data_IF_552581561702
#
_entry.id   IF_552581561702
#
_cell.length_a   1.000
_cell.length_b   1.000
_cell.length_c   1.000
_cell.angle_alpha   90.00
_cell.angle_beta   90.00
_cell.angle_gamma   90.00
#
_symmetry.space_group_name_H-M   'P 1'
#
loop_
_entity.id
_entity.type
_entity.pdbx_description
1 polymer ?
#
# COMPACT_ATOMS: atom_id res chain seq x y z
N UNK A 1 16.39 45.40 65.05
CA UNK A 1 16.89 46.49 64.23
C UNK A 1 17.87 45.70 63.06
N UNK A 2 17.91 46.06 61.93
CA UNK A 2 18.62 46.02 60.77
C UNK A 2 20.26 45.43 61.12
N UNK A 3 20.54 44.41 60.23
CA UNK A 3 21.64 44.41 59.58
C UNK A 3 21.42 43.43 58.70
N UNK A 4 20.95 44.29 57.10
CA UNK A 4 20.70 43.84 55.54
C UNK A 4 22.11 43.10 54.43
N UNK A 5 22.19 42.12 54.39
CA UNK A 5 23.33 41.58 53.86
C UNK A 5 22.90 41.44 52.62
N UNK A 6 23.65 42.27 51.60
CA UNK A 6 22.67 41.91 49.76
C UNK A 6 24.08 41.58 49.17
N UNK A 7 23.84 40.25 49.00
CA UNK A 7 24.21 39.33 48.11
C UNK A 7 23.84 39.49 46.71
N UNK A 8 24.38 40.30 45.84
CA UNK A 8 24.25 40.22 44.32
C UNK A 8 24.64 38.87 43.91
N UNK A 9 23.77 37.81 43.83
CA UNK A 9 24.19 36.89 42.61
C UNK A 9 24.01 37.54 41.33
N UNK A 10 24.64 37.63 40.24
CA UNK A 10 24.45 37.95 39.15
C UNK A 10 24.86 36.13 38.21
N UNK A 11 23.49 35.23 37.96
CA UNK A 11 23.66 34.64 37.16
C UNK A 11 22.71 34.66 35.90
N UNK A 12 23.80 35.08 34.94
CA UNK A 12 24.04 34.29 33.25
C UNK A 12 22.76 34.02 33.31
N UNK A 13 21.79 34.85 32.27
CA UNK A 13 20.72 34.28 31.29
C UNK A 13 21.40 34.11 29.96
N UNK A 14 22.22 33.23 29.54
CA UNK A 14 22.48 32.57 28.31
C UNK A 14 21.37 31.53 27.94
N UNK A 15 20.15 31.88 28.22
CA UNK A 15 19.59 30.72 27.48
C UNK A 15 19.53 31.89 26.06
N UNK A 16 20.49 30.14 25.52
CA UNK A 16 20.57 29.99 24.12
C UNK A 16 19.67 29.05 23.88
N UNK A 17 18.33 29.41 23.48
CA UNK A 17 18.07 28.31 22.66
C UNK A 17 17.95 27.82 21.62
N UNK A 18 19.04 26.46 21.90
CA UNK A 18 19.18 25.78 20.54
C UNK A 18 18.17 25.40 20.05
N UNK A 19 17.71 25.92 18.65
CA UNK A 19 16.93 25.24 17.81
C UNK A 19 17.57 23.90 17.37
N UNK A 20 16.97 23.38 18.24
CA UNK A 20 17.15 21.79 17.38
C UNK A 20 16.12 21.73 16.25
N UNK A 21 17.20 21.45 15.11
CA UNK A 21 16.47 20.91 13.33
C UNK A 21 15.52 20.22 14.14
N UNK A 22 14.17 20.32 13.58
CA UNK A 22 12.79 19.76 14.04
C UNK A 22 12.88 18.29 12.93
N UNK A 23 14.13 17.24 13.19
CA UNK A 23 13.99 16.42 13.03
C UNK A 23 13.07 15.20 12.68
N UNK A 24 12.56 14.97 14.12
CA UNK A 24 11.56 14.07 14.43
C UNK A 24 10.20 14.84 13.30
N UNK A 25 9.80 15.95 13.57
CA UNK A 25 8.53 16.63 13.22
C UNK A 25 8.23 16.19 11.53
N UNK A 26 9.87 16.10 10.67
CA UNK A 26 9.96 15.78 9.43
C UNK A 26 9.78 14.28 9.43
N UNK A 27 10.16 13.81 10.00
CA UNK A 27 10.10 11.96 9.53
C UNK A 27 8.84 11.27 10.03
N UNK A 28 8.25 12.17 11.30
CA UNK A 28 6.67 11.99 11.51
C UNK A 28 5.83 12.64 10.26
N UNK A 29 5.99 13.45 9.49
CA UNK A 29 5.44 14.08 8.09
C UNK A 29 5.34 13.29 7.33
N UNK A 30 5.81 11.83 7.06
CA UNK A 30 5.92 10.68 6.13
C UNK A 30 6.62 11.30 4.72
N UNK A 31 6.64 12.67 4.63
CA UNK A 31 7.40 13.84 3.24
C UNK A 31 8.68 12.77 3.35
N UNK A 32 9.45 12.58 4.17
CA UNK A 32 11.09 11.40 3.71
C UNK A 32 10.69 10.20 2.95
N UNK A 33 9.71 9.33 3.60
CA UNK A 33 9.69 8.00 3.31
C UNK A 33 8.96 8.21 1.57
N UNK A 34 7.72 8.92 1.47
CA UNK A 34 7.63 9.15 0.30
C UNK A 34 8.70 9.85 -0.96
N UNK A 35 9.24 10.90 -0.54
CA UNK A 35 11.00 10.96 -1.20
C UNK A 35 11.37 9.22 -1.77
N UNK A 36 11.54 8.90 -1.03
CA UNK A 36 12.50 7.79 -0.77
C UNK A 36 11.85 6.27 -1.63
N UNK A 37 10.47 6.75 -1.46
CA UNK A 37 9.67 5.41 -2.28
C UNK A 37 9.89 6.00 -3.53
N UNK A 38 9.35 7.45 -4.25
CA UNK A 38 9.93 8.03 -5.66
C UNK A 38 11.79 7.29 -6.02
N UNK A 39 12.65 7.96 -5.13
CA UNK A 39 13.90 7.49 -5.29
C UNK A 39 14.24 5.70 -5.50
N UNK A 40 13.48 5.07 -4.57
CA UNK A 40 13.64 4.00 -5.06
C UNK A 40 12.37 3.52 -6.06
N UNK A 41 12.01 3.73 -6.85
CA UNK A 41 11.26 3.24 -8.15
C UNK A 41 12.35 3.94 -9.24
N UNK A 42 12.70 5.56 -9.11
CA UNK A 42 13.71 5.61 -10.41
C UNK A 42 15.23 4.58 -10.44
N UNK A 43 15.55 3.90 -9.01
CA UNK A 43 16.46 3.33 -8.72
C UNK A 43 16.04 2.02 -9.12
N UNK A 44 15.19 1.29 -10.05
CA UNK A 44 15.01 0.37 -10.61
C UNK A 44 14.36 0.45 -11.42
N UNK A 45 15.17 1.83 -12.55
CA UNK A 45 14.55 2.25 -13.79
C UNK A 45 13.28 2.60 -14.27
N UNK A 46 11.78 2.65 -13.16
CA UNK A 46 10.91 3.03 -13.29
C UNK A 46 11.17 4.95 -13.55
N UNK A 47 10.62 5.30 -14.67
CA UNK A 47 9.92 7.03 -14.68
C UNK A 47 8.47 6.96 -14.46
N UNK A 48 8.10 8.13 -13.44
CA UNK A 48 7.07 8.22 -12.90
C UNK A 48 6.70 9.99 -13.10
N UNK A 49 6.50 10.03 -14.49
CA UNK A 49 6.05 11.12 -14.77
C UNK A 49 5.28 12.49 -14.03
N UNK A 50 4.86 11.81 -13.19
CA UNK A 50 3.55 12.41 -12.43
C UNK A 50 3.15 11.68 -11.35
N UNK A 51 4.71 11.96 -10.14
CA UNK A 51 3.72 11.34 -8.86
C UNK A 51 3.13 12.38 -8.11
N UNK A 52 2.08 12.06 -7.33
CA UNK A 52 1.00 13.07 -6.96
C UNK A 52 -0.12 12.19 -6.19
N UNK A 53 -0.03 12.85 -5.16
CA UNK A 53 -1.39 12.39 -3.92
C UNK A 53 -2.19 12.17 -4.48
N UNK A 54 -2.89 11.37 -4.57
CA UNK A 54 -4.51 10.57 -4.46
C UNK A 54 -5.63 11.05 -3.70
N UNK A 55 -6.45 11.90 -3.48
CA UNK A 55 -6.93 12.88 -3.08
C UNK A 55 -8.80 12.07 -3.46
N UNK A 56 -9.19 11.48 -2.49
CA UNK A 56 -10.92 11.13 -2.98
C UNK A 56 -11.77 11.63 -1.82
N UNK A 57 -13.36 11.65 -1.82
CA UNK A 57 -14.16 12.02 -1.41
C UNK A 57 -15.54 10.93 -0.51
N UNK A 58 -15.39 11.14 0.52
CA UNK A 58 -16.42 10.06 0.93
C UNK A 58 -17.97 10.41 1.65
N UNK A 59 -18.63 10.29 1.13
CA UNK A 59 -20.10 10.59 1.71
C UNK A 59 -20.55 9.74 2.89
N UNK A 60 -20.71 10.25 3.65
CA UNK A 60 -21.30 9.34 4.83
C UNK A 60 -22.92 9.58 5.04
N UNK A 61 -23.61 8.88 5.51
CA UNK A 61 -25.52 8.52 5.62
C UNK A 61 -25.81 10.34 6.14
N UNK A 62 -25.14 11.10 7.22
CA UNK A 62 -26.03 12.10 6.81
C UNK A 62 -25.40 13.39 6.12
N UNK A 63 -24.67 12.48 4.88
CA UNK A 63 -25.09 13.99 3.80
C UNK A 63 -23.54 14.84 3.57
N UNK A 64 -22.61 14.20 5.10
CA UNK A 64 -21.02 14.91 5.27
C UNK A 64 -20.11 14.56 4.16
N UNK A 65 -19.47 15.12 3.29
CA UNK A 65 -18.62 14.54 2.74
C UNK A 65 -16.77 14.67 3.20
N UNK A 66 -16.56 13.95 3.83
CA UNK A 66 -15.34 14.14 4.30
C UNK A 66 -14.21 13.90 3.10
N UNK A 67 -13.15 14.49 2.86
CA UNK A 67 -12.09 14.39 1.66
C UNK A 67 -10.78 13.58 2.67
N UNK A 68 -10.45 12.97 1.70
CA UNK A 68 -9.04 12.15 2.14
C UNK A 68 -8.05 11.91 1.33
N UNK A 69 -7.24 11.59 1.49
CA UNK A 69 -6.09 11.31 0.55
C UNK A 69 -5.00 10.22 0.79
N UNK A 70 -4.52 9.63 0.12
CA UNK A 70 -3.47 8.61 -0.54
C UNK A 70 -1.93 9.64 -0.80
N UNK A 71 -0.79 9.07 -0.25
CA UNK A 71 0.54 9.73 -0.23
C UNK A 71 0.93 9.74 -1.88
N UNK A 72 0.59 8.67 -2.42
CA UNK A 72 1.18 8.65 -4.02
C UNK A 72 0.22 8.08 -4.69
N UNK A 73 -0.06 8.35 -5.39
CA UNK A 73 -0.75 7.87 -6.71
C UNK A 73 0.41 7.43 -7.82
N UNK A 74 1.10 6.28 -8.38
CA UNK A 74 1.78 6.09 -9.15
C UNK A 74 1.50 5.27 -10.54
N UNK A 75 1.75 5.75 -11.41
CA UNK A 75 1.94 4.54 -12.28
C UNK A 75 3.21 3.83 -13.32
N UNK A 76 3.39 2.71 -12.83
CA UNK A 76 4.66 1.88 -12.86
C UNK A 76 4.35 1.13 -14.89
N UNK A 77 5.35 0.71 -15.31
CA UNK A 77 4.97 -0.13 -16.49
C UNK A 77 5.76 -1.32 -16.15
N UNK A 78 4.97 -2.09 -16.11
CA UNK A 78 5.43 -3.51 -16.05
C UNK A 78 6.57 -4.03 -16.71
N UNK A 79 7.76 -4.55 -16.08
CA UNK A 79 8.64 -5.28 -16.76
C UNK A 79 8.56 -6.99 -17.47
N UNK A 80 7.33 -7.29 -16.93
CA UNK A 80 6.79 -8.62 -17.34
C UNK A 80 6.14 -9.09 -18.70
N UNK A 81 5.41 -7.42 -19.06
CA UNK A 81 4.89 -7.16 -20.36
C UNK A 81 4.76 -5.79 -20.41
N UNK A 82 4.87 -5.35 -21.51
CA UNK A 82 5.53 -3.83 -21.38
C UNK A 82 4.10 -3.29 -22.44
N UNK A 83 2.93 -4.10 -22.44
CA UNK A 83 1.20 -3.62 -22.14
C UNK A 83 0.79 -3.14 -20.86
N UNK A 84 1.08 -3.81 -20.14
CA UNK A 84 0.49 -3.79 -18.48
C UNK A 84 1.31 -2.55 -17.67
N UNK A 85 0.53 -2.05 -17.01
CA UNK A 85 0.11 -0.92 -16.06
C UNK A 85 0.03 -1.46 -14.48
N UNK A 86 0.73 -1.02 -14.07
CA UNK A 86 0.76 -1.48 -12.35
C UNK A 86 0.46 0.39 -11.73
N UNK A 87 -0.72 0.21 -11.59
CA UNK A 87 -1.44 1.35 -10.86
C UNK A 87 -0.76 1.52 -9.26
N UNK A 88 0.01 1.35 -8.75
CA UNK A 88 0.44 1.84 -7.19
C UNK A 88 0.09 2.94 -6.40
N UNK A 89 -1.00 2.46 -5.68
CA UNK A 89 -1.37 3.66 -4.41
C UNK A 89 -0.56 3.34 -3.16
N UNK A 90 0.41 4.13 -2.56
CA UNK A 90 0.95 4.42 -1.84
C UNK A 90 0.91 4.77 -0.55
N UNK A 91 0.73 4.42 0.71
CA UNK A 91 0.58 4.72 2.12
C UNK A 91 1.99 4.80 2.63
N UNK A 92 2.66 5.79 2.87
CA UNK A 92 4.10 6.18 3.77
C UNK A 92 3.49 6.21 5.43
N UNK A 93 3.89 4.75 5.87
CA UNK A 93 4.17 4.58 7.38
C UNK A 93 5.64 5.02 7.88
N UNK A 94 5.89 6.14 8.56
CA UNK A 94 7.43 6.22 8.85
C UNK A 94 6.79 5.57 10.75
N UNK A 95 7.72 5.29 10.95
CA UNK A 95 7.82 4.32 12.66
C UNK A 95 9.51 4.53 13.19
N UNK A 96 9.35 4.85 14.88
CA UNK A 96 10.64 4.92 15.54
C UNK A 96 11.23 3.23 15.45
N UNK A 97 12.87 3.49 15.65
CA UNK A 97 13.27 2.28 15.79
C UNK A 97 12.90 0.95 16.39
N UNK A 98 12.48 -0.06 16.56
CA UNK A 98 12.50 -1.00 17.19
C UNK A 98 10.78 -1.58 17.21
N UNK A 99 10.10 -0.59 16.31
CA UNK A 99 9.00 -1.33 15.84
C UNK A 99 8.79 -1.72 14.89
N UNK A 100 7.95 -3.32 15.31
CA UNK A 100 7.60 -4.26 14.52
C UNK A 100 6.17 -4.44 13.83
N UNK A 101 5.59 -4.75 13.12
CA UNK A 101 4.15 -5.01 12.56
C UNK A 101 4.47 -6.35 12.39
N UNK A 102 3.38 -7.15 13.04
CA UNK A 102 3.65 -8.74 13.66
C UNK A 102 2.01 -9.05 12.94
N UNK A 103 2.57 -10.09 12.02
CA UNK A 103 1.21 -10.29 11.05
C UNK A 103 0.96 -12.31 11.08
N UNK A 104 -0.51 -12.31 11.08
CA UNK A 104 -1.08 -14.13 11.17
C UNK A 104 -0.80 -14.17 9.84
N UNK A 105 -0.35 -15.47 9.39
CA UNK A 105 -0.18 -16.09 8.63
C UNK A 105 -1.69 -16.78 8.11
N UNK A 106 -2.13 -16.82 6.41
CA UNK A 106 -3.30 -17.43 5.76
C UNK A 106 -2.50 -18.57 5.40
N UNK A 107 -3.58 -19.68 5.80
CA UNK A 107 -3.08 -21.62 4.93
C UNK A 107 -3.03 -21.13 3.56
N UNK A 108 -2.23 -21.64 2.64
CA UNK A 108 -1.93 -21.48 1.30
C UNK A 108 -3.21 -21.84 0.36
N UNK A 109 -3.49 -22.81 0.77
CA UNK A 109 -5.21 -23.62 0.25
C UNK A 109 -6.56 -22.66 -0.14
N UNK A 110 -6.74 -21.56 1.05
CA UNK A 110 -7.83 -20.54 1.45
C UNK A 110 -7.95 -19.67 0.47
N UNK A 111 -6.97 -19.00 -0.65
CA UNK A 111 -7.02 -17.71 -1.26
C UNK A 111 -6.89 -17.69 -2.18
N UNK A 112 -7.88 -17.21 -3.34
CA UNK A 112 -8.15 -16.93 -4.44
C UNK A 112 -7.39 -15.60 -4.90
N UNK A 113 -7.08 -15.97 -6.22
CA UNK A 113 -6.17 -14.69 -7.18
C UNK A 113 -6.17 -13.34 -6.49
N UNK A 114 -5.06 -12.66 -5.88
CA UNK A 114 -5.09 -11.85 -5.09
C UNK A 114 -5.25 -10.20 -6.01
N UNK A 115 -5.24 -10.09 -7.13
CA UNK A 115 -5.18 -8.68 -8.17
C UNK A 115 -6.17 -8.73 -9.08
N UNK A 116 -7.27 -8.47 -9.17
CA UNK A 116 -8.09 -8.53 -10.32
C UNK A 116 -7.29 -7.33 -11.48
N UNK A 117 -7.19 -7.86 -13.07
CA UNK A 117 -6.78 -7.35 -13.79
C UNK A 117 -8.06 -6.10 -14.45
N UNK A 118 -7.91 -4.96 -14.95
CA UNK A 118 -8.84 -3.97 -15.14
C UNK A 118 -8.31 -4.03 -16.96
N UNK A 119 -9.12 -3.86 -18.01
CA UNK A 119 -8.81 -3.39 -19.24
C UNK A 119 -9.82 -3.93 -20.37
N UNK A 120 -9.58 -3.29 -21.59
CA UNK A 120 -10.54 -3.71 -22.58
C UNK A 120 -11.00 -4.53 -22.93
N UNK A 121 -10.51 -5.78 -22.99
CA UNK A 121 -10.87 -7.14 -23.62
C UNK A 121 -11.02 -8.01 -22.17
N UNK A 122 -11.13 -7.32 -21.09
CA UNK A 122 -11.28 -7.94 -20.12
C UNK A 122 -11.81 -6.63 -18.90
N UNK A 123 -12.92 -6.27 -18.87
CA UNK A 123 -13.28 -5.22 -18.11
C UNK A 123 -13.46 -5.59 -16.67
N UNK A 124 -13.82 -6.94 -16.94
CA UNK A 124 -13.74 -8.06 -15.45
C UNK A 124 -12.63 -8.60 -14.79
N UNK A 125 -12.70 -8.44 -13.42
CA UNK A 125 -11.62 -9.43 -12.73
C UNK A 125 -11.36 -10.44 -13.35
N UNK A 126 -10.48 -10.33 -14.16
CA UNK A 126 -10.71 -12.08 -14.60
C UNK A 126 -8.91 -12.45 -14.35
N UNK A 127 -9.02 -13.39 -13.10
CA UNK A 127 -8.32 -14.09 -12.62
C UNK A 127 -7.30 -14.84 -12.96
N UNK A 128 -6.57 -14.67 -14.30
CA UNK A 128 -5.79 -14.85 -15.28
C UNK A 128 -4.21 -14.67 -14.21
N UNK A 129 -3.78 -15.49 -13.48
CA UNK A 129 -2.52 -15.36 -13.32
C UNK A 129 -1.97 -14.08 -13.81
N UNK A 130 -2.23 -13.01 -13.52
CA UNK A 130 -1.22 -11.86 -13.84
C UNK A 130 0.31 -11.75 -13.61
N UNK A 131 1.15 -11.52 -14.56
CA UNK A 131 2.50 -11.54 -14.32
C UNK A 131 3.05 -10.86 -12.89
N UNK A 132 2.20 -10.05 -12.26
CA UNK A 132 2.51 -9.72 -11.00
C UNK A 132 2.11 -10.37 -9.65
N UNK A 133 1.10 -11.60 -9.71
CA UNK A 133 1.17 -13.18 -9.09
C UNK A 133 1.86 -14.07 -9.38
N UNK A 134 2.86 -13.77 -10.20
CA UNK A 134 4.42 -14.89 -10.40
C UNK A 134 5.22 -14.22 -9.60
N UNK A 135 5.06 -12.28 -9.35
CA UNK A 135 6.28 -11.48 -9.02
C UNK A 135 6.40 -11.85 -7.23
N UNK A 136 4.65 -12.04 -7.26
CA UNK A 136 4.57 -11.74 -5.27
C UNK A 136 4.19 -13.11 -4.81
N UNK A 137 4.37 -14.27 -5.75
CA UNK A 137 4.30 -15.87 -5.20
C UNK A 137 4.76 -16.02 -3.75
N UNK A 138 6.36 -15.68 -3.82
CA UNK A 138 6.85 -15.69 -2.34
C UNK A 138 6.46 -15.08 -1.44
N UNK A 139 5.79 -14.37 -1.75
CA UNK A 139 5.18 -13.01 -0.50
C UNK A 139 4.53 -13.91 0.80
N UNK A 140 4.46 -13.72 1.65
CA UNK A 140 3.75 -14.09 3.03
C UNK A 140 2.63 -13.92 2.57
N UNK A 141 1.16 -14.78 2.81
CA UNK A 141 -0.17 -14.34 2.74
C UNK A 141 -0.72 -14.15 4.21
N UNK A 142 -1.10 -12.94 4.62
CA UNK A 142 -1.48 -12.57 6.06
C UNK A 142 -3.12 -12.17 5.87
N UNK A 143 -3.96 -12.45 7.11
CA UNK A 143 -5.32 -11.56 7.31
C UNK A 143 -5.39 -10.74 8.47
N UNK A 144 -4.40 -10.44 9.58
CA UNK A 144 -4.05 -9.48 10.61
C UNK A 144 -3.02 -9.11 10.86
N UNK A 145 -2.87 -8.19 11.24
CA UNK A 145 -1.55 -7.45 11.66
C UNK A 145 -1.71 -6.76 13.12
N UNK A 146 -0.63 -6.65 13.75
CA UNK A 146 -0.77 -5.37 14.69
C UNK A 146 0.50 -4.86 15.25
N UNK A 147 0.62 -3.80 15.59
CA UNK A 147 1.97 -2.97 15.68
C UNK A 147 2.43 -3.53 17.19
N UNK A 148 3.76 -3.57 17.69
CA UNK A 148 3.85 -4.15 18.50
C UNK A 148 5.39 -2.74 18.85
N UNK A 149 5.33 -2.08 19.74
CA UNK A 149 6.79 -1.04 20.08
C UNK A 149 7.13 -1.46 21.69
N UNK A 150 8.07 -0.67 21.79
CA UNK A 150 8.65 -0.59 23.20
C UNK A 150 7.60 -0.23 24.55
N UNK A 151 7.01 0.94 23.80
CA UNK A 151 6.15 0.94 24.81
C UNK A 151 4.69 1.25 24.62
N UNK A 152 3.88 0.81 24.09
CA UNK A 152 2.82 0.16 23.30
C UNK A 152 2.50 -0.54 22.15
N UNK A 153 1.34 -1.43 22.46
CA UNK A 153 0.70 -2.25 21.01
C UNK A 153 -0.33 -1.64 21.11
N UNK A 154 -0.49 -0.95 19.76
CA UNK A 154 -1.57 -0.54 18.79
C UNK A 154 -2.09 -1.23 17.40
N UNK A 155 -3.00 -1.27 17.32
CA UNK A 155 -3.87 -1.64 16.09
C UNK A 155 -3.62 -0.52 14.95
N UNK A 156 -3.67 0.80 15.34
CA UNK A 156 -4.23 1.52 15.15
C UNK A 156 -3.29 2.16 13.65
N UNK A 157 -1.91 1.92 13.80
CA UNK A 157 -1.42 2.52 12.11
C UNK A 157 -1.57 1.80 10.81
N UNK A 158 -1.33 0.63 11.24
CA UNK A 158 -1.88 -0.29 10.16
C UNK A 158 -2.92 -0.45 9.23
N UNK A 159 -3.91 -0.43 10.71
CA UNK A 159 -5.25 -0.51 10.18
C UNK A 159 -6.29 1.05 9.61
N UNK A 160 -5.30 2.15 10.08
CA UNK A 160 -5.85 2.99 9.30
C UNK A 160 -5.62 3.49 7.81
N UNK A 161 -4.11 3.05 8.03
CA UNK A 161 -3.51 3.20 6.38
C UNK A 161 -4.63 2.29 5.15
N UNK A 162 -4.47 0.69 5.77
CA UNK A 162 -4.78 -0.48 5.23
C UNK A 162 -6.14 0.14 4.82
N UNK A 163 -6.96 0.75 5.42
CA UNK A 163 -8.27 1.25 5.40
C UNK A 163 -8.77 2.61 4.54
N UNK A 164 -7.87 3.50 4.33
CA UNK A 164 -7.75 4.14 3.59
C UNK A 164 -7.12 4.51 2.22
N UNK A 165 -6.43 3.01 2.02
CA UNK A 165 -5.64 2.88 0.71
C UNK A 165 -7.03 1.68 0.31
N UNK A 166 -7.43 1.08 0.49
CA UNK A 166 -8.90 0.19 0.61
C UNK A 166 -9.99 0.94 0.23
N UNK A 167 -10.54 2.64 0.45
CA UNK A 167 -11.26 3.46 -0.50
C UNK A 167 -10.73 3.81 -1.22
N UNK A 168 -9.19 4.25 -1.67
CA UNK A 168 -8.58 4.60 -2.60
C UNK A 168 -8.53 3.95 -3.65
N UNK A 169 -8.71 2.27 -3.47
CA UNK A 169 -8.08 1.03 -4.42
C UNK A 169 -9.66 1.10 -5.41
N UNK A 170 -10.91 1.38 -4.75
CA UNK A 170 -12.12 1.27 -4.78
C UNK A 170 -12.30 2.12 -5.93
N UNK A 171 -11.90 3.92 -5.55
CA UNK A 171 -12.33 4.98 -6.19
C UNK A 171 -11.61 4.92 -7.32
N UNK A 172 -10.10 4.77 -7.33
CA UNK A 172 -9.31 4.57 -8.89
C UNK A 172 -10.20 3.16 -9.87
N UNK A 173 -10.63 1.95 -9.23
CA UNK A 173 -10.93 1.02 -9.49
C UNK A 173 -12.12 1.81 -10.71
N UNK A 174 -13.29 2.52 -10.01
CA UNK A 174 -14.60 2.68 -10.89
C UNK A 174 -13.70 4.02 -11.64
N UNK A 175 -12.43 4.85 -11.57
CA UNK A 175 -12.13 5.83 -12.49
C UNK A 175 -11.80 5.18 -13.73
N UNK A 176 -11.26 3.99 -13.73
CA UNK A 176 -10.66 3.20 -14.60
C UNK A 176 -11.92 2.32 -15.54
N UNK A 177 -12.90 1.70 -14.70
CA UNK A 177 -14.07 1.54 -15.53
C UNK A 177 -14.77 2.68 -16.24
N UNK A 178 -14.86 3.21 -16.02
CA UNK A 178 -15.75 4.48 -16.48
C UNK A 178 -14.64 5.13 -17.62
N UNK A 179 -13.32 4.86 -17.61
CA UNK A 179 -12.61 5.17 -18.53
C UNK A 179 -12.82 4.22 -19.56
N UNK A 180 -12.63 2.76 -19.67
CA UNK A 180 -13.01 1.88 -20.22
C UNK A 180 -14.35 1.62 -21.12
N UNK A 181 -15.33 2.32 -20.08
CA UNK A 181 -16.93 2.88 -20.73
C UNK A 181 -16.74 3.61 -22.03
N UNK A 182 -16.22 4.66 -21.73
CA UNK A 182 -15.94 5.91 -22.53
C UNK A 182 -14.56 5.55 -23.71
N UNK A 183 -13.79 5.29 -23.63
CA UNK A 183 -13.19 5.53 -24.64
C UNK A 183 -12.81 4.10 -25.91
N UNK A 184 -12.49 4.13 -27.00
CA UNK A 184 -12.34 3.24 -27.84
C UNK A 184 -11.11 1.98 -27.12
N UNK A 185 -11.17 0.74 -27.32
CA UNK A 185 -10.13 -0.31 -27.16
C UNK A 185 -8.57 0.29 -27.24
N UNK A 186 -8.35 0.72 -28.37
CA UNK A 186 -6.90 1.12 -28.90
C UNK A 186 -6.53 2.37 -27.57
N UNK A 187 -7.41 3.00 -27.26
CA UNK A 187 -6.76 4.06 -26.15
C UNK A 187 -6.84 3.59 -24.55
N UNK A 188 -6.91 2.03 -24.37
CA UNK A 188 -6.90 1.32 -22.79
C UNK A 188 -5.89 0.75 -23.07
N UNK A 189 -5.12 0.81 -22.11
CA UNK A 189 -3.70 0.10 -21.46
C UNK A 189 -4.63 -0.76 -20.48
N UNK A 190 -4.11 -2.10 -20.02
CA UNK A 190 -4.84 -2.68 -18.90
C UNK A 190 -3.79 -2.50 -17.74
N UNK A 191 -4.23 -2.29 -16.73
CA UNK A 191 -3.37 -2.00 -15.39
C UNK A 191 -4.37 -3.04 -14.68
N UNK A 192 -3.35 -3.25 -13.46
CA UNK A 192 -3.52 -3.57 -12.04
C UNK A 192 -3.16 -2.49 -11.15
N UNK A 193 -4.19 -2.47 -10.52
CA UNK A 193 -4.46 -1.49 -9.18
C UNK A 193 -3.55 -2.53 -7.83
N UNK A 194 -2.36 -1.52 -7.42
CA UNK A 194 -2.21 -2.66 -6.00
C UNK A 194 -1.91 -1.33 -5.23
N UNK A 195 -3.13 -1.44 -4.35
CA UNK A 195 -2.91 -0.61 -3.06
C UNK A 195 -1.48 -1.16 -2.25
N UNK A 196 -0.92 -0.20 -1.52
CA UNK A 196 0.66 -0.84 -1.16
C UNK A 196 0.97 0.33 0.27
N UNK A 197 1.07 -0.26 1.18
CA UNK A 197 1.68 0.23 2.45
C UNK A 197 3.47 -0.31 2.78
N UNK A 198 3.92 1.36 2.54
CA UNK A 198 5.57 1.72 2.74
C UNK A 198 5.65 1.70 4.24
N UNK A 199 6.36 1.25 4.41
CA UNK A 199 6.60 1.21 6.08
C UNK A 199 8.47 1.00 7.02
N UNK A 200 8.54 2.17 7.41
CA UNK A 200 10.17 1.94 8.31
C UNK A 200 9.90 0.51 9.20
N UNK A 201 8.81 0.02 9.59
CA UNK A 201 8.67 -0.91 10.73
C UNK A 201 9.29 -1.86 10.43
N UNK A 202 10.05 -3.10 11.32
CA UNK A 202 10.54 -4.12 10.80
C UNK A 202 8.58 -5.09 10.49
N UNK A 203 8.67 -5.72 9.34
CA UNK A 203 7.69 -6.87 8.74
C UNK A 203 7.94 -8.02 9.64
N UNK A 204 7.13 -8.92 10.14
CA UNK A 204 7.32 -9.61 11.05
C UNK A 204 6.12 -10.90 10.11
N UNK A 205 6.23 -12.11 10.55
CA UNK A 205 4.82 -12.98 10.24
C UNK A 205 5.17 -13.74 11.07
N UNK A 206 4.13 -14.19 12.11
CA UNK A 206 4.29 -15.24 13.19
C UNK A 206 4.64 -16.82 12.12
N UNK A 207 4.81 -17.35 12.95
CA UNK A 207 5.30 -19.21 12.71
C UNK A 207 3.86 -19.84 12.08
N UNK A 208 3.53 -20.82 11.55
CA UNK A 208 2.29 -21.22 11.49
C UNK A 208 1.79 -22.06 12.72
N UNK A 209 2.93 -22.56 12.96
CA UNK A 209 2.49 -23.51 14.40
C UNK A 209 2.56 -22.45 15.71
N UNK A 210 2.82 -21.42 16.01
CA UNK A 210 3.02 -20.78 16.77
C UNK A 210 2.06 -20.32 18.05
N UNK A 211 2.32 -20.92 19.29
CA UNK A 211 0.85 -21.19 20.02
C UNK A 211 1.26 -19.72 21.04
N UNK A 212 0.45 -19.16 22.19
CA UNK A 212 0.24 -18.43 23.08
C UNK A 212 1.47 -18.85 24.20
N UNK A 213 1.58 -20.13 24.87
CA UNK A 213 2.63 -20.55 25.40
C UNK A 213 4.40 -20.01 25.10
N UNK A 214 4.52 -20.28 23.39
CA UNK A 214 5.71 -20.41 23.02
C UNK A 214 5.86 -18.39 22.92
N UNK A 215 4.83 -17.73 22.59
CA UNK A 215 4.78 -16.01 23.12
C UNK A 215 5.29 -15.72 24.48
N UNK A 216 4.25 -16.21 25.23
CA UNK A 216 4.68 -16.17 26.85
C UNK A 216 6.13 -16.60 27.27
N UNK A 217 6.64 -17.63 26.26
CA UNK A 217 8.05 -17.57 26.86
C UNK A 217 9.27 -17.26 25.83
N UNK A 218 8.75 -16.73 24.85
CA UNK A 218 9.72 -16.28 23.98
C UNK A 218 10.57 -15.14 24.53
N UNK A 219 11.97 -15.34 24.30
CA UNK A 219 12.89 -13.90 24.90
C UNK A 219 13.22 -12.71 23.81
N UNK A 220 12.86 -13.83 22.68
CA UNK A 220 13.18 -12.97 21.00
C UNK A 220 12.07 -13.50 19.85
N UNK A 221 12.20 -12.60 19.26
CA UNK A 221 11.31 -12.56 17.84
C UNK A 221 11.85 -14.23 17.33
N UNK A 222 12.59 -14.35 17.00
CA UNK A 222 13.00 -15.48 15.97
C UNK A 222 12.59 -16.54 16.22
N UNK A 223 12.37 -16.81 17.55
CA UNK A 223 11.46 -18.08 17.49
C UNK A 223 9.74 -18.15 17.82
N UNK A 224 9.63 -17.36 17.47
CA UNK A 224 7.91 -17.06 17.11
C UNK A 224 7.91 -16.54 15.92
N UNK A 225 8.24 -15.77 15.12
CA UNK A 225 8.21 -15.14 13.83
C UNK A 225 9.50 -15.15 12.99
N UNK A 226 9.14 -14.92 11.70
CA UNK A 226 9.93 -14.32 10.62
C UNK A 226 9.65 -13.17 10.16
N UNK A 227 11.09 -12.60 9.69
CA UNK A 227 11.02 -11.30 9.32
C UNK A 227 10.72 -11.52 7.86
N UNK A 228 10.64 -10.27 7.48
CA UNK A 228 9.97 -10.38 5.83
C UNK A 228 10.28 -9.09 4.46
N UNK A 229 10.33 -9.29 3.68
CA UNK A 229 10.76 -7.70 2.88
C UNK A 229 9.34 -7.32 2.33
N UNK A 230 8.68 -8.05 2.50
CA UNK A 230 7.03 -7.87 2.00
C UNK A 230 6.20 -8.54 2.16
N UNK A 231 4.60 -8.44 2.38
CA UNK A 231 4.29 -9.77 2.57
C UNK A 231 2.10 -9.06 1.75
N UNK A 232 1.37 -9.68 1.63
CA UNK A 232 -0.05 -9.54 1.13
C UNK A 232 -0.91 -9.82 2.51
N UNK A 233 -1.75 -8.91 2.80
CA UNK A 233 -2.94 -8.91 3.96
C UNK A 233 -4.11 -8.67 3.42
N UNK A 234 -4.48 -9.95 3.84
CA UNK A 234 -6.12 -9.93 3.22
C UNK A 234 -6.99 -8.60 3.70
N UNK A 235 -7.71 -7.74 2.70
CA UNK A 235 -8.73 -7.04 2.93
C UNK A 235 -9.73 -7.25 2.98
N UNK A 236 -10.59 -7.14 3.85
CA UNK A 236 -12.36 -7.64 3.57
C UNK A 236 -12.80 -5.93 3.76
N UNK A 237 -13.59 -5.70 2.96
CA UNK A 237 -14.08 -4.16 2.97
C UNK A 237 -15.64 -4.46 4.31
N UNK A 238 -15.38 -3.61 5.14
CA UNK A 238 -16.16 -3.55 6.55
C UNK A 238 -17.32 -2.82 5.41
N UNK A 239 -18.83 -2.96 6.40
CA UNK A 239 -19.95 -2.30 5.79
C UNK A 239 -20.16 -1.05 5.27
N UNK A 240 -19.11 0.53 5.95
CA UNK A 240 -19.39 1.30 5.17
C UNK A 240 -18.41 1.47 3.61
N UNK A 241 -17.51 0.84 3.93
CA UNK A 241 -16.87 0.76 2.18
C UNK A 241 -17.77 -0.14 1.08
N UNK A 242 -18.55 -1.27 1.55
CA UNK A 242 -19.46 -1.54 0.61
C UNK A 242 -20.40 -0.45 0.25
N UNK A 243 -21.10 0.10 1.42
CA UNK A 243 -22.16 0.79 1.12
C UNK A 243 -21.72 2.05 -0.08
N UNK A 244 -20.78 2.67 0.21
CA UNK A 244 -19.58 3.42 -0.48
C UNK A 244 -19.75 2.82 -1.92
N UNK A 245 -19.09 2.22 -2.15
CA UNK A 245 -18.64 1.01 -3.51
C UNK A 245 -20.10 1.26 -4.13
N UNK A 246 -21.02 0.79 -3.59
CA UNK A 246 -21.90 0.79 -4.40
C UNK A 246 -22.47 2.44 -4.59
N UNK A 247 -22.52 3.53 -4.15
CA UNK A 247 -23.07 4.56 -4.10
C UNK A 247 -22.04 5.14 -4.80
N UNK A 248 -20.53 4.88 -5.26
CA UNK A 248 -19.59 4.79 -5.92
C UNK A 248 -20.25 4.75 -7.46
N UNK A 249 -20.34 3.44 -7.44
CA UNK A 249 -21.00 3.01 -8.96
C UNK A 249 -21.90 3.85 -9.43
N UNK A 250 -22.69 3.64 -9.03
CA UNK A 250 -24.01 4.67 -9.45
C UNK A 250 -24.00 5.78 -9.46
N UNK A 251 -23.18 6.33 -9.00
CA UNK A 251 -22.59 8.24 -9.09
C UNK A 251 -22.29 7.99 -10.25
N UNK A 252 -21.26 7.41 -10.73
CA UNK A 252 -19.91 7.48 -11.31
C UNK A 252 -20.29 6.72 -13.16
N UNK A 253 -20.98 5.41 -12.86
CA UNK A 253 -21.56 4.77 -13.95
C UNK A 253 -22.99 4.59 -14.32
N UNK A 254 -23.36 5.84 -15.31
CA UNK A 254 -24.39 5.36 -16.29
C UNK A 254 -25.20 4.57 -16.47
N UNK A 255 -26.10 4.18 -16.93
CA UNK A 255 -26.52 2.40 -17.21
C UNK A 255 -26.21 2.37 -18.49
N UNK A 256 -26.03 3.20 -19.23
CA UNK A 256 -25.43 2.90 -20.70
C UNK A 256 -23.73 2.24 -21.03
N UNK A 257 -23.06 3.22 -19.39
CA UNK A 257 -21.76 2.54 -19.29
C UNK A 257 -21.73 1.23 -18.59
N UNK A 258 -22.51 0.96 -17.59
CA UNK A 258 -22.37 -0.51 -16.65
C UNK A 258 -23.49 -1.53 -17.94
N UNK A 259 -24.15 -0.95 -19.06
CA UNK A 259 -24.41 -2.00 -19.84
C UNK A 259 -23.07 -2.58 -20.73
N UNK A 260 -22.26 -1.39 -21.28
CA UNK A 260 -21.16 -1.75 -22.09
C UNK A 260 -19.74 -1.97 -21.33
N UNK A 261 -19.89 -1.93 -20.60
CA UNK A 261 -18.75 -3.03 -19.41
C UNK A 261 -19.50 -4.22 -19.55
N UNK A 262 -20.83 -4.53 -19.36
CA UNK A 262 -21.39 -5.91 -19.56
C UNK A 262 -21.42 -6.43 -20.54
N UNK A 263 -21.75 -5.82 -21.27
CA UNK A 263 -21.52 -6.93 -22.85
C UNK A 263 -20.08 -6.87 -23.90
N UNK A 264 -19.23 -6.72 -22.87
CA UNK A 264 -17.66 -6.83 -23.26
C UNK A 264 -17.21 -7.90 -22.09
N UNK A 265 -18.13 -8.55 -21.54
CA UNK A 265 -18.32 -9.84 -20.49
C UNK A 265 -18.20 -11.05 -21.01
N UNK A 266 -17.24 -12.06 -21.28
CA UNK A 266 -17.64 -13.73 -21.87
C UNK A 266 -18.64 -14.09 -20.84
N UNK A 267 -20.04 -14.68 -21.04
CA UNK A 267 -20.64 -15.31 -20.02
C UNK A 267 -22.16 -14.16 -19.08
N UNK A 268 -22.27 -13.07 -19.86
CA UNK A 268 -22.94 -12.34 -19.27
C UNK A 268 -23.57 -11.82 -17.68
N UNK A 269 -22.65 -12.17 -16.90
CA UNK A 269 -22.77 -11.75 -15.49
C UNK A 269 -22.80 -10.61 -14.62
N UNK A 270 -22.50 -9.96 -15.62
CA UNK A 270 -22.02 -8.07 -15.12
C UNK A 270 -23.40 -7.37 -15.45
N UNK A 271 -24.61 -8.09 -15.98
CA UNK A 271 -26.07 -7.53 -16.40
C UNK A 271 -26.59 -7.80 -15.07
N UNK A 272 -25.79 -8.28 -14.01
CA UNK A 272 -26.77 -8.37 -12.66
C UNK A 272 -25.78 -6.91 -11.84
N UNK A 273 -26.76 -6.50 -11.24
CA UNK A 273 -26.60 -5.54 -10.11
C UNK A 273 -25.88 -6.31 -8.88
N UNK A 274 -26.24 -7.76 -9.09
CA UNK A 274 -25.39 -8.35 -8.06
C UNK A 274 -24.37 -8.47 -8.07
N UNK A 275 -23.42 -8.13 -9.69
CA UNK A 275 -22.05 -8.41 -10.21
C UNK A 275 -21.71 -6.77 -9.51
N UNK A 276 -22.12 -5.48 -9.64
CA UNK A 276 -21.53 -4.48 -8.85
C UNK A 276 -21.42 -4.68 -7.52
N UNK A 277 -22.42 -5.22 -6.52
CA UNK A 277 -22.62 -5.76 -5.42
C UNK A 277 -21.50 -6.45 -4.64
N UNK A 278 -20.68 -7.63 -5.72
CA UNK A 278 -19.93 -8.85 -5.75
C UNK A 278 -18.71 -7.52 -5.49
N UNK A 279 -18.41 -7.26 -6.58
CA UNK A 279 -17.20 -6.37 -6.99
C UNK A 279 -16.94 -5.56 -5.92
N UNK A 280 -17.59 -4.73 -5.16
CA UNK A 280 -17.55 -3.24 -4.36
C UNK A 280 -17.22 -3.72 -2.77
N UNK A 281 -18.25 -5.13 -2.72
CA UNK A 281 -18.20 -6.23 -1.35
C UNK A 281 -16.86 -7.07 -1.29
N UNK A 282 -15.57 -6.48 -2.12
CA UNK A 282 -14.75 -7.82 -2.20
C UNK A 282 -13.88 -6.98 -2.21
N UNK A 283 -13.65 -6.05 -3.42
CA UNK A 283 -12.54 -5.34 -4.01
C UNK A 283 -12.21 -3.43 -2.92
N UNK A 284 -10.39 -3.59 -2.85
CA UNK A 284 -9.61 -4.36 -3.29
C UNK A 284 -9.31 -5.96 -2.74
N UNK A 285 -9.01 -6.85 -2.81
CA UNK A 285 -9.03 -8.11 -2.08
C UNK A 285 -7.99 -8.17 -1.01
N UNK A 286 -6.63 -7.61 -1.40
CA UNK A 286 -5.53 -7.58 -0.76
C UNK A 286 -4.75 -6.69 -1.01
N UNK A 287 -3.82 -5.62 0.18
CA UNK A 287 -3.20 -4.68 0.60
C UNK A 287 -1.48 -5.45 0.32
N UNK A 288 -0.63 -4.89 -0.23
CA UNK A 288 0.55 -5.19 -0.09
C UNK A 288 1.41 -4.33 1.12
N UNK A 289 2.12 -5.13 1.84
CA UNK A 289 2.69 -4.29 2.84
C UNK A 289 4.50 -4.67 2.63
N UNK A 290 5.16 -2.83 2.16
CA UNK A 290 6.28 -3.61 1.77
C UNK A 290 7.53 -2.87 2.99
N UNK A 291 9.05 -3.14 3.52
CA UNK A 291 9.40 -2.73 4.02
C UNK A 291 9.99 -1.70 3.51
N UNK A 292 10.49 -0.57 3.85
CA UNK A 292 11.66 0.24 3.40
C UNK A 292 12.55 -0.06 3.07
N UNK A 293 13.27 -0.96 3.98
CA UNK A 293 14.79 -1.27 3.97
C UNK A 293 14.88 -2.44 2.73
N UNK A 294 13.94 -2.90 2.33
CA UNK A 294 14.01 -4.10 1.40
C UNK A 294 13.39 -3.50 0.43
N UNK A 295 13.33 -1.96 0.21
CA UNK A 295 11.82 -1.61 -0.67
C UNK A 295 12.48 -1.73 -2.57
N UNK A 296 13.86 -1.35 -2.65
CA UNK A 296 14.45 -1.31 -3.77
C UNK A 296 14.26 -3.06 -4.71
N UNK A 297 14.65 -3.86 -3.69
CA UNK A 297 15.08 -5.38 -4.54
C UNK A 297 13.05 -5.69 -4.21
N UNK A 298 12.04 -5.61 -3.29
CA UNK A 298 11.06 -5.78 -3.56
C UNK A 298 10.34 -5.00 -4.55
N UNK A 299 10.61 -3.88 -5.40
CA UNK A 299 9.80 -3.19 -6.36
C UNK A 299 10.77 -3.93 -7.64
N UNK A 300 11.21 -4.39 -7.73
CA UNK A 300 12.39 -5.14 -8.69
C UNK A 300 11.63 -6.69 -9.06
N UNK A 301 11.32 -6.98 -7.63
CA UNK A 301 10.88 -8.43 -8.02
C UNK A 301 8.90 -7.92 -8.33
N UNK A 302 8.43 -6.76 -7.98
CA UNK A 302 6.74 -6.60 -8.24
C UNK A 302 6.70 -5.85 -9.48
N UNK A 303 7.88 -5.71 -10.04
CA UNK A 303 7.85 -4.94 -11.54
C UNK A 303 8.16 -5.73 -12.60
N UNK A 304 9.43 -6.90 -12.03
CA UNK A 304 9.56 -8.22 -13.13
C UNK A 304 10.39 -7.70 -13.56
N UNK A 305 11.53 -6.94 -13.34
CA UNK A 305 13.16 -6.93 -13.17
C UNK A 305 13.93 -8.14 -12.84
N UNK A 306 14.48 -9.10 -13.43
CA UNK A 306 15.32 -9.93 -12.95
C UNK A 306 16.80 -9.39 -12.09
N UNK A 307 17.06 -9.93 -11.26
CA UNK A 307 17.84 -9.34 -10.35
C UNK A 307 19.03 -9.12 -10.62
N UNK A 308 19.66 -10.45 -11.70
CA UNK A 308 20.57 -10.67 -11.79
C UNK A 308 21.40 -9.40 -13.11
N UNK A 309 20.77 -8.09 -13.56
CA UNK A 309 21.55 -7.20 -15.01
C UNK A 309 22.40 -6.59 -14.17
N UNK A 310 22.55 -6.05 -13.03
CA UNK A 310 23.44 -5.18 -12.14
C UNK A 310 24.97 -5.87 -12.08
N UNK A 311 25.26 -7.24 -11.99
CA UNK A 311 26.61 -7.44 -11.55
C UNK A 311 27.57 -7.59 -12.89
N UNK A 312 27.49 -7.06 -14.02
CA UNK A 312 28.41 -7.09 -15.21
C UNK A 312 28.91 -5.77 -15.58
N UNK A 313 28.48 -4.90 -14.86
CA UNK A 313 29.18 -3.14 -15.52
C UNK A 313 30.54 -3.00 -14.86
N UNK A 314 30.95 -3.31 -13.47
CA UNK A 314 32.09 -2.78 -13.17
C UNK A 314 33.53 -3.56 -13.18
N UNK A 315 33.63 -4.29 -14.20
CA UNK A 315 34.95 -5.05 -14.05
C UNK A 315 35.26 -4.84 -15.85
N UNK A 316 35.60 -3.58 -16.61
CA UNK A 316 36.72 -3.86 -17.15
C UNK A 316 37.15 -2.18 -17.58
N UNK A 317 37.34 -1.80 -16.83
CA UNK A 317 38.80 -0.38 -17.19
C UNK A 317 39.53 -0.17 -16.23
N UNK A 318 40.90 -0.66 -16.82
CA UNK A 318 42.27 -0.74 -16.22
C UNK A 318 43.26 -1.83 -16.24
N UNK A 319 43.14 -2.00 -17.93
CA UNK A 319 44.52 -2.71 -18.22
C UNK A 319 44.64 -2.03 -19.63
N UNK A 320 45.55 -1.71 -20.18
CA UNK A 320 46.08 -0.77 -21.21
C UNK A 320 46.67 -0.17 -21.33
#
# INVERSE_FOLDING_TARGET
MNMGNKTTKACDADHKEKISFPKEKLLSSGLPLEYSVLKALADVGQNVPDPSEYRFSRTKENGQTDEFSVDLRLRCLSYHDDSLFLDLLVECKHRHDGVSWVFSPVDEGIMEVPFPQIGPARPVLSPTPSVLERSIESWPRCFKGVEVGCESSSAKGFVEGAYQLSFAALHVAIERLQSIAILPPSELSPAVILPALVTTATLRVLQPDARVEQVRGATSWDGITRAVPALLVRNIPCEDQRLDGVKLVDRNLTKTQKLRLSGSCKGGEVKDLLFWRRFTASYPTHLAVLSYSSLPTTLRQLLGRPIHEQLVGETQIGQG
#
